data_IF_093610916348
#
_entry.id   IF_093610916348
#
_cell.length_a   1.000
_cell.length_b   1.000
_cell.length_c   1.000
_cell.angle_alpha   90.00
_cell.angle_beta   90.00
_cell.angle_gamma   90.00
#
_symmetry.space_group_name_H-M   'P 1'
#
loop_
_entity.id
_entity.type
_entity.pdbx_description
1 polymer ?
#
# COMPACT_ATOMS: atom_id res chain seq x y z
N UNK A 1 -3.31 23.58 16.05
CA UNK A 1 -4.24 22.65 15.37
C UNK A 1 -4.95 21.50 16.50
N UNK A 2 -4.39 21.23 17.47
CA UNK A 2 -4.81 19.95 18.29
C UNK A 2 -6.55 20.95 18.65
N UNK A 3 -7.14 22.01 19.19
CA UNK A 3 -7.87 22.37 19.93
C UNK A 3 -9.31 22.48 18.55
N UNK A 4 -9.44 22.68 17.33
CA UNK A 4 -10.05 22.32 16.56
C UNK A 4 -11.37 20.98 16.71
N UNK A 5 -12.29 21.63 16.76
CA UNK A 5 -13.44 20.67 16.93
C UNK A 5 -13.78 20.04 15.48
N UNK A 6 -13.43 18.78 15.37
CA UNK A 6 -13.33 17.92 14.68
C UNK A 6 -14.40 17.83 13.20
N UNK A 7 -15.05 17.80 13.33
CA UNK A 7 -16.15 18.90 12.33
C UNK A 7 -15.84 20.23 11.87
N UNK A 8 -15.07 21.01 12.34
CA UNK A 8 -14.40 21.69 11.33
C UNK A 8 -12.89 21.32 10.20
N UNK A 9 -12.27 20.46 11.06
CA UNK A 9 -11.74 20.15 10.12
C UNK A 9 -11.84 18.94 9.27
N UNK A 10 -13.38 18.56 9.08
CA UNK A 10 -13.95 17.70 7.98
C UNK A 10 -14.46 18.56 7.06
N UNK A 11 -14.50 19.95 8.10
CA UNK A 11 -15.16 20.96 6.55
C UNK A 11 -14.48 21.77 5.86
N UNK A 12 -13.15 21.87 6.47
CA UNK A 12 -11.50 22.13 6.06
C UNK A 12 -11.38 21.17 4.75
N UNK A 13 -11.34 20.00 5.52
CA UNK A 13 -11.19 18.62 4.35
C UNK A 13 -11.84 18.39 3.30
N UNK A 14 -13.26 19.13 3.22
CA UNK A 14 -14.03 18.82 2.13
C UNK A 14 -13.50 20.43 1.22
N UNK A 15 -13.60 21.76 1.61
CA UNK A 15 -13.15 22.88 1.14
C UNK A 15 -12.00 22.83 0.08
N UNK A 16 -10.54 22.46 0.82
CA UNK A 16 -9.48 21.20 0.34
C UNK A 16 -9.13 20.61 -0.58
N UNK A 17 -10.08 19.64 -0.73
CA UNK A 17 -10.28 18.72 -1.63
C UNK A 17 -11.08 19.25 -3.04
N UNK A 18 -11.97 20.24 -2.55
CA UNK A 18 -12.48 21.31 -3.54
C UNK A 18 -11.42 21.33 -4.32
N UNK A 19 -10.49 22.57 -3.44
CA UNK A 19 -9.50 23.49 -4.08
C UNK A 19 -8.45 22.08 -4.78
N UNK A 20 -8.14 20.50 -4.97
CA UNK A 20 -7.65 19.34 -5.19
C UNK A 20 -8.02 19.39 -6.41
N UNK A 21 -9.55 18.99 -6.61
CA UNK A 21 -9.75 19.11 -7.75
C UNK A 21 -9.90 19.81 -8.98
N UNK A 22 -9.88 20.92 -9.06
CA UNK A 22 -10.03 22.02 -9.58
C UNK A 22 -8.30 21.89 -9.83
N UNK A 23 -7.49 22.31 -9.01
CA UNK A 23 -5.81 22.91 -9.00
C UNK A 23 -4.81 21.66 -9.58
N UNK A 24 -5.29 20.24 -9.13
CA UNK A 24 -4.06 19.63 -9.65
C UNK A 24 -5.00 18.47 -10.76
N UNK A 25 -4.73 19.17 -11.29
CA UNK A 25 -5.54 18.68 -12.69
C UNK A 25 -4.70 17.31 -13.24
N UNK A 26 -3.61 17.04 -12.69
CA UNK A 26 -2.56 15.63 -13.50
C UNK A 26 -3.53 14.66 -12.78
N UNK A 27 -3.66 14.86 -11.30
CA UNK A 27 -3.85 14.13 -10.63
C UNK A 27 -5.40 13.72 -10.78
N UNK A 28 -6.37 14.31 -10.77
CA UNK A 28 -7.51 14.17 -11.01
C UNK A 28 -7.77 13.34 -12.92
N UNK A 29 -6.65 13.82 -13.71
CA UNK A 29 -6.53 13.12 -15.03
C UNK A 29 -6.38 11.55 -15.06
N UNK A 30 -5.19 11.02 -14.02
CA UNK A 30 -5.17 9.66 -13.62
C UNK A 30 -6.38 9.25 -12.76
N UNK A 31 -7.14 10.08 -12.16
CA UNK A 31 -8.22 9.41 -11.48
C UNK A 31 -9.33 8.60 -12.47
N UNK A 32 -9.33 9.55 -13.42
CA UNK A 32 -10.62 9.73 -14.34
C UNK A 32 -9.80 8.59 -15.37
N UNK A 33 -8.72 8.67 -15.61
CA UNK A 33 -8.12 7.12 -16.74
C UNK A 33 -8.65 6.10 -16.49
N UNK A 34 -8.40 6.08 -14.52
CA UNK A 34 -8.50 4.52 -13.99
C UNK A 34 -10.39 4.72 -13.97
N UNK A 35 -11.02 5.28 -13.73
CA UNK A 35 -12.31 5.12 -13.33
C UNK A 35 -13.09 4.64 -14.62
N UNK A 36 -12.19 5.01 -16.07
CA UNK A 36 -12.82 5.44 -17.39
C UNK A 36 -12.52 3.67 -17.89
N UNK A 37 -11.53 2.84 -17.04
CA UNK A 37 -10.88 1.64 -17.38
C UNK A 37 -12.13 0.96 -16.82
N UNK A 38 -11.90 0.94 -15.13
CA UNK A 38 -12.22 0.32 -14.21
C UNK A 38 -14.22 0.40 -14.15
N UNK A 39 -14.66 1.75 -14.63
CA UNK A 39 -16.25 1.88 -14.71
C UNK A 39 -16.49 2.23 -15.94
N UNK A 40 -16.16 1.43 -16.96
CA UNK A 40 -16.82 1.73 -18.54
C UNK A 40 -18.17 2.58 -18.59
N UNK A 41 -19.08 1.95 -17.65
CA UNK A 41 -20.79 1.90 -17.42
C UNK A 41 -21.18 3.49 -17.03
N UNK A 42 -19.75 4.16 -16.59
CA UNK A 42 -20.07 5.21 -15.74
C UNK A 42 -19.96 6.20 -16.84
N UNK A 43 -20.56 7.38 -16.95
CA UNK A 43 -21.37 8.68 -17.60
C UNK A 43 -19.57 9.00 -16.89
N UNK A 44 -19.24 10.54 -17.67
CA UNK A 44 -18.38 11.28 -17.08
C UNK A 44 -18.19 12.33 -15.97
N UNK A 45 -19.99 12.65 -16.42
CA UNK A 45 -20.30 13.36 -14.93
C UNK A 45 -20.47 12.72 -13.81
N UNK A 46 -20.58 11.10 -13.64
CA UNK A 46 -20.57 10.42 -12.73
C UNK A 46 -19.39 10.17 -12.05
N UNK A 47 -18.03 10.15 -13.03
CA UNK A 47 -16.71 9.57 -13.21
C UNK A 47 -16.48 11.07 -12.12
N UNK A 48 -16.55 12.22 -13.05
CA UNK A 48 -16.24 14.02 -12.46
C UNK A 48 -16.83 13.96 -10.90
N UNK A 49 -18.38 13.66 -10.43
CA UNK A 49 -18.69 13.66 -9.17
C UNK A 49 -17.37 12.60 -8.09
N UNK A 50 -17.58 11.40 -8.35
CA UNK A 50 -16.83 10.46 -8.05
C UNK A 50 -15.08 10.85 -7.66
N UNK A 51 -14.61 11.55 -8.46
CA UNK A 51 -13.30 11.70 -8.42
C UNK A 51 -13.28 12.87 -7.07
N UNK A 52 -14.18 13.97 -7.66
CA UNK A 52 -14.25 15.22 -6.75
C UNK A 52 -14.80 14.55 -4.99
N UNK A 53 -15.71 13.55 -4.79
CA UNK A 53 -15.76 12.89 -3.90
C UNK A 53 -14.75 12.18 -2.68
N UNK A 54 -13.92 11.82 -3.64
CA UNK A 54 -12.25 11.43 -3.64
C UNK A 54 -11.40 12.06 -3.24
N UNK A 55 -11.36 13.61 -3.96
CA UNK A 55 -10.33 14.61 -3.16
C UNK A 55 -10.55 15.02 -2.25
N UNK A 56 -11.61 15.08 -1.00
CA UNK A 56 -12.37 15.33 -0.38
C UNK A 56 -11.97 14.63 0.36
N UNK A 57 -12.16 13.54 0.54
CA UNK A 57 -11.63 11.82 1.09
C UNK A 57 -10.20 12.47 1.40
N UNK A 58 -9.27 12.59 0.57
CA UNK A 58 -7.96 12.59 0.76
C UNK A 58 -7.62 13.96 1.52
N UNK A 59 -8.18 14.90 0.88
CA UNK A 59 -7.91 15.99 1.81
C UNK A 59 -8.17 15.70 3.12
N UNK A 60 -9.84 14.90 3.42
CA UNK A 60 -9.46 14.90 4.99
C UNK A 60 -9.11 13.96 5.59
N UNK A 61 -8.55 13.08 4.90
CA UNK A 61 -7.61 12.12 5.75
C UNK A 61 -6.38 12.61 5.66
N UNK A 62 -5.72 13.31 4.83
CA UNK A 62 -4.50 14.01 5.15
C UNK A 62 -4.37 15.00 6.12
N UNK A 63 -5.24 15.76 6.86
CA UNK A 63 -5.67 16.79 7.56
C UNK A 63 -5.55 16.16 8.77
N UNK A 64 -6.41 14.88 9.13
CA UNK A 64 -6.87 13.73 9.69
C UNK A 64 -5.22 13.51 10.65
N UNK A 65 -4.11 13.16 9.52
CA UNK A 65 -2.70 12.90 10.69
C UNK A 65 -2.88 13.91 11.46
N UNK A 66 -2.75 15.27 11.79
CA UNK A 66 -2.49 15.92 12.70
C UNK A 66 -3.59 15.76 13.76
N UNK A 67 -4.31 14.87 13.84
CA UNK A 67 -5.12 13.85 15.26
C UNK A 67 -3.98 13.12 15.23
N UNK A 68 -3.71 12.21 14.37
CA UNK A 68 -3.42 10.51 14.61
C UNK A 68 -2.02 10.83 15.36
N UNK A 69 -1.51 11.81 14.97
CA UNK A 69 -0.04 12.01 15.13
C UNK A 69 0.65 12.89 16.75
N UNK A 70 -0.95 13.94 16.82
CA UNK A 70 -0.46 14.65 18.16
C UNK A 70 -1.27 14.81 19.21
N UNK A 71 -2.97 14.00 18.70
CA UNK A 71 -4.07 14.00 19.80
C UNK A 71 -3.15 12.98 20.75
N UNK A 72 -4.00 12.88 22.01
CA UNK A 72 -4.21 11.48 23.18
C UNK A 72 -4.83 10.54 22.25
N UNK A 73 -4.46 9.14 23.10
CA UNK A 73 -4.81 7.76 22.14
C UNK A 73 -6.29 7.66 22.60
N UNK A 74 -6.79 8.17 23.42
CA UNK A 74 -8.35 7.74 23.94
C UNK A 74 -8.69 8.44 22.42
N UNK A 75 -8.48 9.81 22.39
CA UNK A 75 -9.18 10.06 20.92
C UNK A 75 -9.14 9.34 19.42
N UNK A 76 -7.95 9.25 19.18
CA UNK A 76 -7.69 7.66 18.18
C UNK A 76 -8.76 7.08 18.13
N UNK A 77 -8.46 6.24 19.43
CA UNK A 77 -10.01 5.23 19.37
C UNK A 77 -10.97 5.56 19.71
N UNK A 78 -11.50 6.12 20.18
CA UNK A 78 -13.01 7.15 19.56
C UNK A 78 -12.62 7.44 17.75
N UNK A 79 -12.43 7.84 17.34
CA UNK A 79 -12.36 8.18 15.69
C UNK A 79 -12.41 6.86 15.36
N UNK A 80 -11.34 6.27 15.88
CA UNK A 80 -11.46 4.42 14.61
C UNK A 80 -11.90 4.05 15.40
N UNK A 81 -12.76 3.24 14.86
CA UNK A 81 -13.89 2.09 15.18
C UNK A 81 -13.41 0.62 14.69
N UNK A 82 -13.23 -0.44 15.44
CA UNK A 82 -12.85 -1.94 15.04
C UNK A 82 -14.04 -2.88 14.38
N UNK A 83 -14.31 -3.52 14.04
CA UNK A 83 -15.23 -4.34 13.64
C UNK A 83 -14.62 -5.64 13.05
N UNK A 84 -14.85 -6.81 13.47
CA UNK A 84 -15.11 -8.50 13.36
C UNK A 84 -13.80 -8.55 14.18
N UNK A 85 -12.95 -7.69 15.18
CA UNK A 85 -11.95 -8.19 15.39
C UNK A 85 -11.31 -9.66 15.46
N UNK A 86 -12.40 -10.21 16.08
CA UNK A 86 -12.14 -11.66 16.00
C UNK A 86 -11.26 -12.40 15.04
N UNK A 87 -11.56 -11.88 13.64
CA UNK A 87 -10.67 -12.87 12.60
C UNK A 87 -8.97 -12.05 12.79
N UNK A 88 -8.89 -10.87 13.55
CA UNK A 88 -7.49 -10.61 13.61
C UNK A 88 -6.74 -11.48 15.11
N UNK A 89 -8.00 -11.36 16.09
CA UNK A 89 -7.07 -12.06 16.91
C UNK A 89 -7.45 -13.84 17.05
N UNK A 90 -8.12 -14.14 16.17
CA UNK A 90 -7.63 -15.91 15.87
C UNK A 90 -6.07 -16.36 15.46
N UNK A 91 -5.79 -15.39 14.99
CA UNK A 91 -4.51 -15.42 14.54
C UNK A 91 -3.01 -14.72 15.21
N UNK A 92 -3.40 -13.20 15.31
CA UNK A 92 -2.28 -12.41 16.38
C UNK A 92 -1.70 -13.19 17.07
N UNK A 93 -0.42 -13.20 17.41
CA UNK A 93 0.40 -13.44 17.97
C UNK A 93 0.43 -14.80 18.23
N UNK A 94 0.30 -16.17 17.77
CA UNK A 94 -0.09 -16.91 17.49
C UNK A 94 0.22 -17.90 16.24
N UNK A 95 0.83 -17.43 15.05
CA UNK A 95 1.34 -17.49 14.09
C UNK A 95 1.70 -16.25 13.18
N UNK A 96 2.58 -16.81 12.22
CA UNK A 96 2.91 -15.58 10.96
C UNK A 96 1.52 -14.98 10.47
N UNK A 97 1.69 -13.66 10.65
CA UNK A 97 0.31 -13.09 9.91
C UNK A 97 0.85 -11.74 9.04
N UNK A 98 0.20 -12.14 7.85
CA UNK A 98 0.10 -11.03 6.87
C UNK A 98 -1.15 -9.98 7.16
N UNK A 99 -1.47 -9.09 7.69
CA UNK A 99 -2.60 -8.19 7.80
C UNK A 99 -2.52 -7.24 6.43
N UNK A 100 -3.55 -7.57 5.44
CA UNK A 100 -3.60 -7.05 3.92
C UNK A 100 -4.40 -5.69 4.07
N UNK A 101 -3.90 -4.85 4.01
CA UNK A 101 -4.87 -3.70 4.03
C UNK A 101 -4.17 -2.66 2.53
N UNK A 102 -5.47 -3.05 1.47
CA UNK A 102 -5.40 -2.23 0.30
C UNK A 102 -5.44 -0.62 0.49
N UNK A 103 -4.92 -0.23 -0.62
CA UNK A 103 -4.66 1.24 -0.49
C UNK A 103 -5.97 2.30 -0.34
N UNK A 104 -7.23 2.17 0.51
CA UNK A 104 -8.14 3.10 0.94
C UNK A 104 -7.57 3.81 1.64
N UNK A 105 -8.36 5.41 1.10
CA UNK A 105 -7.76 6.70 2.08
C UNK A 105 -8.01 6.76 3.56
N UNK A 106 -8.66 5.46 4.18
CA UNK A 106 -8.47 5.45 5.99
C UNK A 106 -7.31 4.34 6.52
N UNK A 107 -6.29 4.03 5.38
CA UNK A 107 -5.44 3.03 5.71
C UNK A 107 -4.58 3.62 6.93
N UNK A 108 -4.40 5.03 6.58
CA UNK A 108 -3.51 5.70 8.07
C UNK A 108 -3.70 5.48 9.43
N UNK A 109 -5.22 5.64 9.22
CA UNK A 109 -6.15 5.77 10.72
C UNK A 109 -6.25 4.33 10.96
N UNK A 110 -6.42 3.19 10.28
CA UNK A 110 -6.54 1.75 10.80
C UNK A 110 -4.95 1.18 11.16
N UNK A 111 -3.87 1.60 10.46
CA UNK A 111 -2.58 1.55 10.80
C UNK A 111 -1.71 2.36 12.41
N UNK A 112 -2.52 3.17 12.64
CA UNK A 112 -2.28 4.21 14.29
C UNK A 112 -3.03 3.55 15.28
N UNK A 113 -4.41 2.99 14.85
CA UNK A 113 -5.41 2.16 15.40
C UNK A 113 -4.86 1.36 16.14
N UNK A 114 -4.43 0.34 15.43
CA UNK A 114 -3.75 -1.04 15.53
C UNK A 114 -2.12 -0.95 16.12
N UNK A 115 -1.36 0.02 16.26
CA UNK A 115 -0.28 0.11 16.78
C UNK A 115 -0.42 0.89 18.14
N UNK A 116 -1.45 1.10 18.17
CA UNK A 116 -1.65 1.28 19.86
C UNK A 116 -2.15 0.10 20.53
N UNK A 117 -2.56 -1.08 19.81
CA UNK A 117 -3.50 -1.83 20.67
C UNK A 117 -2.52 -3.07 20.85
N UNK A 118 -1.27 -2.91 19.03
CA UNK A 118 -0.68 -4.63 18.98
C UNK A 118 0.44 -4.04 18.43
N UNK A 119 1.85 -4.55 18.87
CA UNK A 119 3.03 -4.45 18.26
C UNK A 119 2.94 -5.68 16.96
N UNK A 120 2.86 -4.25 15.58
CA UNK A 120 3.15 -4.63 14.50
C UNK A 120 4.35 -4.14 13.43
N UNK A 121 4.51 -4.75 12.30
CA UNK A 121 5.37 -4.08 11.68
C UNK A 121 4.59 -3.60 10.54
N UNK A 122 5.42 -2.42 9.59
CA UNK A 122 4.92 -1.74 8.42
C UNK A 122 6.51 -1.70 7.46
N UNK A 123 6.19 -1.64 6.48
CA UNK A 123 6.80 -0.99 5.17
C UNK A 123 6.83 0.26 4.63
N UNK A 124 8.10 1.16 4.85
CA UNK A 124 7.77 2.60 4.31
C UNK A 124 8.76 2.76 3.34
N UNK A 125 8.47 3.75 2.42
CA UNK A 125 9.00 4.39 1.12
C UNK A 125 9.49 5.92 1.61
N UNK A 126 10.94 5.95 1.91
CA UNK A 126 11.08 7.55 2.13
C UNK A 126 11.03 8.07 0.95
N UNK A 127 9.92 9.67 1.33
CA UNK A 127 9.39 10.66 0.82
C UNK A 127 11.01 11.46 0.11
N UNK A 128 10.55 12.45 -1.07
CA UNK A 128 11.79 13.21 -1.22
C UNK A 128 11.65 14.53 -0.80
N UNK A 129 10.42 15.25 0.27
CA UNK A 129 11.13 16.13 0.84
C UNK A 129 11.72 15.23 2.46
N UNK A 130 12.35 15.79 3.09
CA UNK A 130 13.18 15.29 4.28
C UNK A 130 12.29 15.62 5.41
N UNK A 131 11.69 16.74 5.43
CA UNK A 131 11.14 17.32 6.57
C UNK A 131 9.97 16.75 7.17
N UNK A 132 9.06 16.60 5.43
CA UNK A 132 8.16 15.75 5.45
C UNK A 132 7.86 14.07 5.93
N UNK A 133 9.02 13.37 5.17
CA UNK A 133 9.51 12.01 5.44
C UNK A 133 9.84 12.16 6.78
N UNK A 134 10.88 12.82 7.91
CA UNK A 134 11.25 12.83 9.33
C UNK A 134 9.44 12.88 10.76
N UNK A 135 8.73 13.77 9.99
CA UNK A 135 7.40 13.83 11.11
C UNK A 135 6.57 12.83 10.32
N UNK A 136 6.43 12.30 9.23
CA UNK A 136 5.72 11.22 9.09
C UNK A 136 6.37 9.97 9.58
N UNK A 137 7.79 10.02 10.04
CA UNK A 137 8.37 8.64 10.47
C UNK A 137 8.27 8.99 11.91
N UNK A 138 8.43 10.14 12.74
CA UNK A 138 7.56 9.82 13.94
C UNK A 138 6.28 9.75 14.59
N UNK A 139 5.73 10.71 13.20
CA UNK A 139 3.95 9.82 13.55
C UNK A 139 3.64 8.83 13.62
N UNK A 140 4.23 7.91 12.07
CA UNK A 140 3.89 6.19 12.24
C UNK A 140 4.89 5.55 13.50
N UNK A 141 5.75 6.34 14.25
CA UNK A 141 6.54 5.39 14.92
C UNK A 141 6.32 6.13 16.81
N UNK A 142 5.01 6.54 16.36
CA UNK A 142 4.60 7.22 18.06
C UNK A 142 3.94 6.35 18.96
N UNK A 143 3.20 5.15 18.39
CA UNK A 143 3.37 4.42 19.29
C UNK A 143 4.10 3.18 19.03
N UNK A 144 4.13 2.46 21.10
CA UNK A 144 5.08 1.84 20.97
C UNK A 144 4.56 0.32 20.15
N UNK A 145 4.03 0.28 19.40
CA UNK A 145 3.49 -1.05 18.91
C UNK A 145 4.26 -0.87 17.48
N UNK A 146 4.46 0.82 16.87
CA UNK A 146 5.32 0.34 15.08
C UNK A 146 6.37 0.05 15.00
N UNK A 147 6.58 -0.60 14.22
CA UNK A 147 8.23 -0.94 13.79
C UNK A 147 8.10 -0.92 12.33
N UNK A 148 8.80 -0.07 11.92
CA UNK A 148 9.00 0.91 10.44
C UNK A 148 10.50 0.23 9.78
N UNK A 149 9.76 -0.66 8.59
CA UNK A 149 11.18 -0.95 8.18
C UNK A 149 11.54 -0.42 6.77
N UNK A 150 12.62 -0.02 6.31
CA UNK A 150 12.47 0.84 5.31
C UNK A 150 12.84 -0.43 3.82
N UNK A 151 11.63 -0.07 2.94
CA UNK A 151 11.40 -0.87 1.65
C UNK A 151 12.65 -1.15 0.73
N UNK A 152 13.55 -0.25 0.92
CA UNK A 152 14.98 -0.45 0.32
C UNK A 152 15.69 -1.42 0.98
N UNK A 153 15.76 -1.94 1.66
CA UNK A 153 16.61 -2.88 2.67
C UNK A 153 15.91 -4.02 2.33
N UNK A 154 14.76 -4.45 1.41
CA UNK A 154 14.29 -5.39 0.65
C UNK A 154 13.54 -6.21 1.71
N UNK A 155 12.93 -7.54 1.49
CA UNK A 155 11.84 -8.14 2.32
C UNK A 155 12.87 -9.11 3.18
N UNK A 156 14.08 -9.01 3.35
CA UNK A 156 14.80 -9.76 4.43
C UNK A 156 14.03 -9.72 6.14
N UNK A 157 14.08 -8.27 6.13
CA UNK A 157 13.96 -7.73 7.32
C UNK A 157 12.10 -8.00 7.84
N UNK A 158 11.16 -8.19 6.75
CA UNK A 158 10.07 -8.34 6.86
C UNK A 158 9.56 -10.08 6.70
N UNK A 159 10.54 -10.99 6.20
CA UNK A 159 10.81 -12.17 6.56
C UNK A 159 10.67 -12.49 7.82
N UNK A 160 12.05 -12.03 8.48
CA UNK A 160 12.04 -12.40 10.23
C UNK A 160 11.34 -12.32 11.07
N UNK A 161 10.51 -10.92 10.75
CA UNK A 161 9.66 -10.50 11.75
C UNK A 161 7.98 -11.02 11.94
N UNK A 162 8.06 -10.89 10.34
CA UNK A 162 6.91 -12.84 9.97
C UNK A 162 7.03 -13.67 10.82
N UNK A 163 8.42 -14.30 10.76
CA UNK A 163 8.87 -15.89 11.57
C UNK A 163 8.87 -15.48 13.21
N UNK A 164 8.89 -14.16 13.77
CA UNK A 164 9.07 -13.96 14.97
C UNK A 164 7.36 -13.82 15.46
N UNK A 165 5.95 -13.95 14.87
CA UNK A 165 4.90 -13.44 14.87
C UNK A 165 4.33 -12.41 14.89
N UNK A 166 5.41 -11.29 14.67
CA UNK A 166 5.04 -9.81 14.57
C UNK A 166 4.11 -9.87 13.31
N UNK A 167 2.62 -9.39 13.63
CA UNK A 167 1.53 -9.15 12.53
C UNK A 167 2.46 -8.13 11.60
N UNK A 168 2.43 -8.05 10.18
CA UNK A 168 3.03 -7.77 8.89
C UNK A 168 1.67 -6.50 8.33
N UNK A 169 1.62 -5.57 8.54
CA UNK A 169 0.27 -4.23 7.80
C UNK A 169 1.25 -4.33 6.46
N UNK A 170 0.26 -4.74 5.72
CA UNK A 170 0.97 -4.84 4.00
C UNK A 170 -0.09 -4.35 3.14
N UNK A 171 0.50 -3.42 2.39
CA UNK A 171 -0.75 -2.84 1.50
C UNK A 171 0.23 -3.22 -0.31
N UNK A 172 -0.78 -4.44 -1.14
CA UNK A 172 0.30 -5.12 -2.51
C UNK A 172 -0.28 -4.28 -2.99
N UNK A 173 -1.44 -3.17 -3.15
CA UNK A 173 -2.46 -3.17 -4.57
C UNK A 173 -1.82 -1.75 -5.26
N UNK A 174 -0.60 -1.53 -5.14
CA UNK A 174 0.27 -0.22 -5.95
C UNK A 174 0.97 -1.25 -7.07
N UNK A 175 0.94 -0.11 -8.50
CA UNK A 175 1.75 -1.43 -9.21
C UNK A 175 3.24 -0.40 -9.20
N UNK A 176 4.25 -1.71 -8.92
CA UNK A 176 5.72 -1.51 -8.83
C UNK A 176 6.47 -1.65 -9.87
N UNK A 177 5.76 -2.44 -11.01
CA UNK A 177 6.47 -2.74 -12.09
C UNK A 177 6.22 -4.21 -12.72
N UNK A 178 7.18 -4.39 -13.46
CA UNK A 178 6.70 -5.69 -14.23
C UNK A 178 7.48 -7.22 -13.52
N UNK A 179 9.23 -6.02 -12.89
CA UNK A 179 9.69 -7.39 -11.93
C UNK A 179 8.81 -7.78 -10.52
N UNK A 180 9.16 -8.83 -10.44
CA UNK A 180 8.01 -9.38 -9.69
C UNK A 180 5.97 -9.26 -9.39
N UNK A 181 6.05 -8.76 -11.03
CA UNK A 181 4.79 -8.80 -10.72
C UNK A 181 4.10 -10.12 -12.02
N UNK A 182 2.76 -10.30 -11.70
CA UNK A 182 1.81 -10.69 -12.81
C UNK A 182 1.02 -9.85 -13.50
N UNK A 183 0.82 -10.32 -14.40
CA UNK A 183 -0.65 -9.20 -15.07
C UNK A 183 -2.02 -10.10 -15.50
N UNK A 184 -2.49 -9.94 -13.53
CA UNK A 184 -3.79 -10.88 -13.51
C UNK A 184 -4.84 -9.45 -13.51
N UNK A 185 -5.87 -9.38 -13.90
CA UNK A 185 -7.17 -8.51 -13.97
C UNK A 185 -7.23 -7.82 -12.84
N UNK A 186 -7.54 -6.13 -12.98
CA UNK A 186 -8.49 -5.15 -11.84
C UNK A 186 -9.57 -4.39 -12.74
N UNK A 187 -10.68 -4.82 -12.16
CA UNK A 187 -11.76 -4.82 -12.92
C UNK A 187 -11.87 -4.72 -14.44
N UNK A 188 -11.61 -6.35 -14.49
CA UNK A 188 -10.85 -6.76 -15.85
C UNK A 188 -9.58 -6.09 -16.91
N UNK A 189 -9.21 -4.76 -16.06
CA UNK A 189 -8.07 -4.91 -17.26
C UNK A 189 -6.68 -5.02 -16.54
N UNK A 190 -6.37 -5.60 -17.36
CA UNK A 190 -4.81 -6.51 -16.60
C UNK A 190 -3.98 -5.58 -16.04
N UNK A 191 -3.41 -5.42 -14.65
CA UNK A 191 -2.36 -4.80 -14.05
C UNK A 191 -1.36 -5.37 -13.44
N UNK A 192 -0.19 -5.05 -13.52
CA UNK A 192 1.31 -5.45 -12.35
C UNK A 192 1.14 -5.71 -11.10
N UNK A 193 0.26 -6.29 -10.48
CA UNK A 193 0.50 -7.29 -9.03
C UNK A 193 1.48 -7.73 -8.69
N UNK A 194 2.03 -7.39 -7.89
CA UNK A 194 3.16 -8.20 -7.13
C UNK A 194 2.32 -9.12 -6.39
N UNK A 195 3.44 -10.08 -6.82
CA UNK A 195 3.22 -11.44 -6.28
C UNK A 195 3.93 -11.85 -4.78
N UNK A 196 3.98 -10.63 -4.40
CA UNK A 196 4.93 -10.74 -2.57
C UNK A 196 3.66 -11.20 -1.42
N UNK A 197 2.49 -10.82 -1.83
CA UNK A 197 2.01 -11.41 -0.21
C UNK A 197 1.57 -13.31 -0.37
N UNK A 198 1.93 -13.78 -2.06
CA UNK A 198 1.71 -15.03 -1.59
C UNK A 198 3.30 -15.80 -1.68
N UNK A 199 4.32 -15.20 -2.02
CA UNK A 199 5.03 -15.47 -2.01
C UNK A 199 5.96 -15.42 -0.37
N UNK A 200 5.55 -14.59 0.47
CA UNK A 200 5.86 -13.96 1.70
C UNK A 200 4.91 -15.11 2.94
N UNK A 201 3.80 -15.25 2.22
CA UNK A 201 2.77 -16.30 2.73
C UNK A 201 3.51 -17.80 2.99
N UNK A 202 4.24 -18.29 1.29
CA UNK A 202 4.52 -19.17 1.06
C UNK A 202 6.26 -19.48 2.20
N UNK A 203 7.04 -18.47 2.09
CA UNK A 203 7.74 -18.58 2.49
C UNK A 203 8.24 -18.42 3.84
N UNK A 204 6.95 -18.11 5.16
CA UNK A 204 7.55 -17.64 6.55
C UNK A 204 5.79 -18.67 6.85
N UNK A 205 5.12 -19.65 5.88
CA UNK A 205 3.31 -19.75 5.99
C UNK A 205 2.55 -19.33 6.74
N UNK A 206 2.63 -17.81 6.63
CA UNK A 206 1.65 -16.74 7.07
C UNK A 206 0.37 -16.67 6.51
N UNK A 207 -0.68 -16.57 7.51
CA UNK A 207 -1.82 -16.51 7.43
C UNK A 207 -2.19 -14.87 7.04
N UNK A 208 -3.21 -14.96 5.54
CA UNK A 208 -3.01 -13.56 5.27
C UNK A 208 -4.91 -13.36 5.86
N UNK A 209 -4.82 -12.41 6.24
CA UNK A 209 -6.12 -11.81 7.14
C UNK A 209 -6.38 -10.49 6.77
N UNK A 210 -7.32 -9.96 5.60
CA UNK A 210 -7.30 -8.80 5.08
C UNK A 210 -8.17 -7.54 6.32
N UNK A 211 -8.08 -6.71 6.13
CA UNK A 211 -8.42 -5.40 7.16
C UNK A 211 -8.61 -4.44 5.76
N UNK A 212 -9.60 -3.56 5.86
CA UNK A 212 -10.38 -2.51 5.09
C UNK A 212 -10.24 -1.20 6.38
N UNK A 213 -9.35 -0.17 5.96
CA UNK A 213 -9.89 0.87 6.90
C UNK A 213 -11.08 2.02 6.18
N UNK A 214 -12.26 2.26 6.52
CA UNK A 214 -13.22 3.23 5.57
C UNK A 214 -13.93 4.72 6.48
N UNK A 215 -13.33 5.53 6.02
CA UNK A 215 -13.97 6.88 6.26
C UNK A 215 -15.41 7.02 6.90
N UNK A 216 -15.77 7.24 7.39
CA UNK A 216 -17.25 7.23 7.66
C UNK A 216 -17.46 9.14 8.19
N UNK A 217 -18.64 9.46 8.51
CA UNK A 217 -19.05 10.67 8.64
C UNK A 217 -18.57 11.03 10.05
N UNK A 218 -18.31 10.62 11.18
CA UNK A 218 -17.40 10.64 12.58
C UNK A 218 -16.54 10.61 12.54
N UNK A 219 -15.72 9.39 12.14
CA UNK A 219 -14.74 9.10 11.94
C UNK A 219 -13.88 8.20 10.75
N UNK A 220 -13.65 6.86 11.52
CA UNK A 220 -12.91 5.70 10.49
C UNK A 220 -13.48 4.11 11.32
N UNK A 221 -13.55 3.50 10.67
CA UNK A 221 -13.62 2.37 10.26
C UNK A 221 -12.90 1.40 9.95
N UNK A 222 -12.27 -0.05 11.02
CA UNK A 222 -11.56 -0.76 10.42
C UNK A 222 -11.87 -2.17 10.56
N UNK A 223 -12.37 -2.50 9.37
CA UNK A 223 -12.98 -3.97 9.56
C UNK A 223 -11.90 -5.16 9.00
N UNK A 224 -12.15 -6.27 9.52
CA UNK A 224 -11.67 -7.55 9.79
C UNK A 224 -12.04 -8.30 8.49
N UNK A 225 -11.63 -8.92 7.81
CA UNK A 225 -12.51 -10.34 7.55
C UNK A 225 -11.67 -11.65 7.90
N UNK A 226 -12.22 -13.21 6.99
CA UNK A 226 -11.86 -14.21 7.69
C UNK A 226 -10.54 -14.42 6.92
N UNK A 227 -9.31 -14.78 7.52
CA UNK A 227 -8.10 -15.05 7.15
C UNK A 227 -8.38 -16.02 5.78
N UNK A 228 -7.68 -16.07 4.60
CA UNK A 228 -7.97 -17.16 3.24
C UNK A 228 -7.54 -18.04 3.51
N UNK A 229 -8.13 -18.95 3.30
CA UNK A 229 -7.96 -20.49 3.46
C UNK A 229 -7.18 -21.31 2.23
N UNK A 230 -6.43 -21.79 2.39
CA UNK A 230 -5.44 -22.33 1.23
C UNK A 230 -4.76 -21.54 0.68
N UNK A 231 -4.69 -20.53 1.27
CA UNK A 231 -3.73 -19.09 0.67
C UNK A 231 -1.73 -19.41 0.63
N UNK A 232 -0.88 -19.16 -0.07
CA UNK A 232 -1.52 -18.80 -1.69
C UNK A 232 -1.96 -19.81 -2.54
N UNK A 233 -1.82 -20.88 -2.01
CA UNK A 233 -1.70 -22.64 -2.98
C UNK A 233 -0.33 -22.77 -3.84
N UNK A 234 -0.29 -23.24 -4.97
CA UNK A 234 0.71 -23.38 -5.89
C UNK A 234 0.87 -22.38 -6.74
N UNK A 235 -0.21 -22.25 -7.21
CA UNK A 235 -0.21 -20.64 -8.52
C UNK A 235 -0.19 -19.28 -7.52
N UNK A 236 1.22 -18.67 -7.85
CA UNK A 236 0.95 -17.30 -7.78
C UNK A 236 0.38 -16.43 -8.01
N UNK A 237 0.21 -16.39 -9.39
CA UNK A 237 -0.87 -16.13 -10.48
C UNK A 237 -2.32 -15.98 -9.55
N UNK A 238 -2.67 -17.03 -9.80
CA UNK A 238 -4.34 -17.35 -8.78
C UNK A 238 -4.43 -16.50 -7.78
N UNK A 239 -3.50 -16.61 -7.02
CA UNK A 239 -3.12 -16.26 -5.50
C UNK A 239 -3.62 -14.74 -5.57
N UNK A 240 -2.35 -13.97 -6.80
CA UNK A 240 -2.49 -12.15 -7.13
C UNK A 240 -4.23 -11.87 -7.72
N UNK A 241 -4.80 -12.54 -8.48
CA UNK A 241 -5.85 -12.80 -8.70
C UNK A 241 -7.15 -12.78 -7.63
N UNK A 242 -7.20 -13.59 -6.50
CA UNK A 242 -7.71 -13.82 -5.74
C UNK A 242 -7.33 -12.17 -4.82
N UNK A 243 -6.57 -11.64 -4.88
CA UNK A 243 -6.32 -10.42 -3.92
C UNK A 243 -6.88 -9.21 -4.75
N UNK A 244 -6.55 -9.43 -5.91
CA UNK A 244 -7.40 -8.57 -6.85
C UNK A 244 -9.30 -8.06 -6.69
N UNK A 245 -9.59 -9.91 -7.13
CA UNK A 245 -11.21 -9.82 -6.58
C UNK A 245 -11.25 -9.21 -5.41
N UNK A 246 -10.53 -9.76 -4.47
CA UNK A 246 -11.03 -9.06 -2.73
C UNK A 246 -11.06 -7.50 -2.93
N UNK A 247 -9.88 -7.01 -3.39
CA UNK A 247 -9.95 -5.79 -3.42
C UNK A 247 -10.87 -4.74 -4.24
N UNK A 248 -11.39 -5.52 -5.61
CA UNK A 248 -12.61 -4.90 -6.46
C UNK A 248 -13.78 -5.09 -5.81
N UNK A 249 -13.89 -6.31 -4.99
CA UNK A 249 -15.08 -5.98 -4.28
C UNK A 249 -15.78 -4.99 -2.99
N UNK A 250 -14.21 -4.72 -2.19
CA UNK A 250 -14.60 -3.69 -1.41
C UNK A 250 -14.36 -2.21 -1.91
N UNK A 251 -14.09 -1.74 -3.46
CA UNK A 251 -13.57 -0.91 -3.63
C UNK A 251 -15.38 -0.14 -4.19
N UNK A 252 -15.95 -1.74 -4.56
CA UNK A 252 -17.36 -1.62 -5.17
C UNK A 252 -18.11 -1.08 -4.08
N UNK A 253 -18.27 -1.36 -2.31
CA UNK A 253 -18.58 -0.64 -1.31
C UNK A 253 -17.99 0.66 -1.20
N UNK A 254 -17.03 1.23 -1.63
CA UNK A 254 -16.83 2.45 -1.47
C UNK A 254 -15.95 2.88 -2.27
N UNK A 255 -16.47 3.14 -3.25
CA UNK A 255 -15.21 3.78 -4.66
C UNK A 255 -14.81 4.98 -4.44
N UNK A 256 -15.33 5.81 -3.89
CA UNK A 256 -14.56 7.15 -4.21
C UNK A 256 -13.25 7.35 -3.06
N UNK A 257 -13.28 6.16 -2.32
CA UNK A 257 -12.36 5.96 -0.90
C UNK A 257 -10.91 5.32 -1.50
N UNK A 258 -11.06 4.71 -2.46
CA UNK A 258 -9.92 4.04 -3.22
C UNK A 258 -9.03 4.73 -3.61
N UNK A 259 -7.50 4.41 -3.44
CA UNK A 259 -6.52 5.74 -4.12
C UNK A 259 -6.89 5.37 -5.72
N UNK A 260 -7.34 6.31 -6.25
CA UNK A 260 -7.56 6.98 -7.73
C UNK A 260 -6.19 7.54 -8.64
N UNK A 261 -5.64 8.20 -7.23
CA UNK A 261 -4.86 9.25 -7.68
C UNK A 261 -3.19 8.15 -8.34
N UNK A 262 -3.51 6.77 -7.68
CA UNK A 262 -2.38 6.65 -8.17
C UNK A 262 -2.18 5.72 -9.48
N UNK A 263 -1.27 5.22 -10.44
CA UNK A 263 -1.22 5.09 -12.34
C UNK A 263 -1.32 3.74 -11.65
N UNK A 264 -2.47 2.77 -11.56
CA UNK A 264 -2.90 1.92 -11.15
C UNK A 264 -2.30 1.15 -12.57
N UNK A 265 -2.34 1.29 -13.84
CA UNK A 265 -2.11 0.68 -15.03
C UNK A 265 -0.81 1.05 -15.77
N UNK A 266 0.47 1.57 -15.24
CA UNK A 266 1.23 2.43 -16.03
C UNK A 266 1.97 1.17 -16.37
N UNK A 267 2.31 0.15 -15.57
CA UNK A 267 3.26 -1.51 -16.18
C UNK A 267 1.85 -2.11 -16.85
N UNK A 268 2.35 -2.19 -18.20
CA UNK A 268 1.90 -3.31 -19.16
C UNK A 268 2.09 -4.13 -19.52
N UNK A 269 1.37 -4.89 -19.93
CA UNK A 269 2.17 -6.39 -21.09
C UNK A 269 3.15 -5.95 -22.08
N UNK A 270 3.62 -6.86 -22.47
CA UNK A 270 4.53 -6.01 -23.90
C UNK A 270 3.28 -5.95 -25.08
N UNK A 271 3.72 -4.88 -25.85
CA UNK A 271 2.85 -4.44 -26.74
C UNK A 271 1.68 -3.85 -26.66
N UNK A 272 0.76 -3.47 -25.02
CA UNK A 272 -0.11 -3.07 -24.86
C UNK A 272 -0.26 -1.47 -24.72
N UNK A 273 -0.86 -1.08 -25.21
CA UNK A 273 -0.89 0.33 -24.91
C UNK A 273 -0.73 1.21 -23.50
N UNK A 274 0.16 2.47 -23.63
CA UNK A 274 0.23 2.66 -22.19
C UNK A 274 -0.89 3.80 -22.20
N UNK A 275 -2.06 3.59 -21.15
CA UNK A 275 -2.79 4.36 -20.59
C UNK A 275 -2.67 5.87 -20.40
N UNK A 276 -1.28 6.57 -19.66
CA UNK A 276 -1.06 7.75 -19.11
C UNK A 276 -0.25 8.23 -20.40
N UNK A 277 0.16 7.77 -21.36
CA UNK A 277 1.40 8.35 -22.40
C UNK A 277 1.00 9.98 -22.38
N UNK A 278 -0.21 10.43 -22.90
CA UNK A 278 -0.20 11.82 -22.82
C UNK A 278 -0.41 12.80 -21.18
N UNK A 279 -0.11 11.79 -20.61
CA UNK A 279 0.26 12.76 -19.08
C UNK A 279 2.08 12.46 -19.04
N UNK A 280 2.86 12.07 -19.42
CA UNK A 280 3.78 11.98 -19.61
C UNK A 280 4.61 13.34 -20.10
N UNK A 281 3.74 13.59 -21.17
CA UNK A 281 4.55 14.98 -22.27
C UNK A 281 4.50 16.19 -21.78
N UNK A 282 3.84 16.13 -21.01
CA UNK A 282 3.44 18.07 -20.26
C UNK A 282 4.30 17.62 -19.25
N UNK A 283 5.43 18.44 -19.46
CA UNK A 283 6.65 18.80 -18.71
C UNK A 283 6.26 20.50 -18.43
N UNK A 284 6.65 20.87 -17.12
CA UNK A 284 6.99 22.60 -17.33
C UNK A 284 8.67 22.31 -16.75
N UNK A 285 9.74 22.33 -17.45
CA UNK A 285 11.03 22.16 -17.24
C UNK A 285 11.85 21.25 -15.84
N UNK A 286 12.74 20.20 -16.58
CA UNK A 286 13.53 19.84 -15.90
C UNK A 286 13.74 18.26 -15.35
N UNK A 287 13.83 17.36 -15.91
CA UNK A 287 14.64 16.32 -15.80
C UNK A 287 14.86 16.05 -14.08
N UNK A 288 14.13 15.11 -13.42
CA UNK A 288 14.98 14.47 -12.55
C UNK A 288 13.92 13.22 -12.59
N UNK A 289 13.88 11.89 -12.85
CA UNK A 289 13.04 10.45 -12.82
C UNK A 289 12.26 10.36 -11.44
N UNK A 290 10.72 10.46 -12.22
CA UNK A 290 9.39 10.54 -11.19
C UNK A 290 9.11 9.02 -11.24
N UNK A 291 10.19 8.26 -10.46
CA UNK A 291 9.91 7.20 -9.84
C UNK A 291 9.59 8.09 -8.17
N UNK A 292 8.35 7.88 -7.48
CA UNK A 292 7.95 8.42 -6.76
C UNK A 292 7.59 9.90 -6.70
N UNK A 293 6.03 9.44 -6.98
CA UNK A 293 4.68 10.61 -6.34
C UNK A 293 4.00 10.12 -5.69
N UNK A 294 4.36 10.00 -4.22
CA UNK A 294 3.42 9.92 -3.62
C UNK A 294 3.90 11.52 -2.72
N UNK A 295 2.88 12.67 -2.72
CA UNK A 295 2.83 13.42 -1.53
C UNK A 295 3.55 15.48 -2.24
N UNK A 296 2.96 15.87 -2.84
CA UNK A 296 3.14 17.51 -2.76
C UNK A 296 1.26 18.17 -2.58
N UNK A 297 0.57 17.88 -1.74
CA UNK A 297 0.22 19.28 -1.69
C UNK A 297 -0.22 19.58 -0.41
N UNK A 298 -0.47 21.11 -0.41
CA UNK A 298 -0.19 22.45 1.05
C UNK A 298 1.22 21.85 2.23
N UNK A 299 1.70 22.61 1.71
CA UNK A 299 2.80 23.80 2.26
C UNK A 299 3.38 24.83 1.67
N UNK A 300 2.48 26.06 1.18
CA UNK A 300 3.22 26.84 0.19
C UNK A 300 2.26 28.26 0.52
N UNK A 301 2.01 28.73 1.92
CA UNK A 301 1.79 29.80 2.20
C UNK A 301 1.87 30.10 3.83
N UNK A 302 2.86 31.20 4.06
CA UNK A 302 3.46 31.38 5.23
C UNK A 302 4.89 30.82 5.72
N UNK A 303 6.31 31.33 5.10
CA UNK A 303 6.93 31.80 5.90
C UNK A 303 8.13 32.56 4.44
N UNK A 304 7.31 33.23 4.25
CA UNK A 304 8.72 35.16 3.72
C UNK A 304 8.30 36.05 5.10
N UNK A 305 9.52 36.18 5.11
CA UNK A 305 10.39 37.28 6.36
C UNK A 305 10.66 36.07 7.33
N UNK A 306 11.45 35.47 7.25
CA UNK A 306 12.59 35.62 8.95
C UNK A 306 13.90 34.94 8.08
N UNK A 307 14.46 35.26 7.11
CA UNK A 307 16.18 34.54 6.42
C UNK A 307 16.67 36.04 5.81
N UNK A 308 16.79 37.40 6.03
CA UNK A 308 17.68 38.14 6.17
C UNK A 308 18.34 38.46 7.87
N UNK A 309 19.14 38.14 8.27
CA UNK A 309 19.64 37.79 9.85
C UNK A 309 20.17 37.02 9.93
N UNK A 310 20.98 36.15 9.34
CA UNK A 310 22.44 34.96 10.10
C UNK A 310 23.07 34.45 8.89
N UNK A 311 23.85 35.56 8.10
CA UNK A 311 24.73 35.81 7.05
C UNK A 311 25.87 36.84 7.35
N UNK A 312 26.20 37.30 8.64
CA UNK A 312 27.31 37.82 9.29
C UNK A 312 28.34 37.53 10.73
N UNK A 313 28.28 36.12 10.73
CA UNK A 313 29.29 36.02 12.01
C UNK A 313 29.76 34.63 11.15
N UNK A 314 30.82 34.45 10.90
CA UNK A 314 31.49 33.19 10.67
C UNK A 314 32.90 32.81 9.78
N UNK A 315 33.52 34.17 9.57
CA UNK A 315 34.47 34.35 9.09
C UNK A 315 35.34 34.13 9.62
N UNK A 316 36.59 32.84 10.36
CA UNK A 316 37.67 33.02 10.97
C UNK A 316 37.62 31.72 11.68
N UNK A 317 39.35 31.43 11.10
CA UNK A 317 40.14 30.05 11.37
C UNK A 317 39.70 28.82 10.46
N UNK A 318 40.80 28.02 10.51
CA UNK A 318 42.20 28.21 9.68
C UNK A 318 42.48 27.33 9.10
N UNK A 319 43.56 27.33 8.40
CA UNK A 319 44.47 26.40 7.64
C UNK A 319 45.72 26.15 8.49
N UNK A 320 45.99 24.60 8.28
CA UNK A 320 47.37 24.07 8.11
C UNK A 320 47.16 23.07 7.90
N UNK A 321 47.73 22.16 6.36
CA UNK A 321 49.26 21.81 6.50
C UNK A 321 49.43 20.24 7.22
N UNK A 322 50.05 19.47 6.24
CA UNK A 322 50.51 18.90 5.02
C UNK A 322 50.93 17.23 5.46
N UNK A 323 51.48 16.70 4.15
CA UNK A 323 52.39 15.46 4.24
C UNK A 323 51.99 14.13 3.81
N UNK A 324 52.33 14.18 2.57
CA UNK A 324 53.03 12.90 1.95
C UNK A 324 52.76 11.42 1.62
N UNK A 325 53.11 10.67 1.47
CA UNK A 325 53.76 10.26 -0.29
C UNK A 325 53.49 8.92 -0.59
N UNK A 326 53.24 8.99 -1.84
CA UNK A 326 53.87 7.25 -2.46
C UNK A 326 53.96 5.90 -1.92
N UNK A 327 53.98 4.85 -2.63
CA UNK A 327 53.65 4.80 -4.27
C UNK A 327 53.49 3.17 -4.51
N UNK A 328 53.52 2.80 -5.74
CA UNK A 328 53.02 1.31 -6.53
C UNK A 328 52.34 -0.28 -6.54
N UNK A 329 52.25 0.04 -7.49
CA UNK A 329 51.77 -1.38 -8.36
C UNK A 329 52.60 -2.49 -8.85
N UNK A 330 52.48 -3.45 -9.33
CA UNK A 330 51.77 -4.57 -9.33
C UNK A 330 52.37 -5.87 -10.10
N UNK A 331 51.81 -7.18 -9.63
CA UNK A 331 52.47 -8.35 -10.51
C UNK A 331 51.01 -9.35 -10.65
N UNK A 332 50.76 -9.86 -11.79
CA UNK A 332 50.56 -11.20 -12.42
C UNK A 332 50.14 -12.41 -11.56
N UNK A 333 49.36 -13.29 -12.18
CA UNK A 333 49.48 -14.68 -12.37
C UNK A 333 48.39 -15.36 -12.87
N UNK A 334 47.78 -15.73 -13.84
CA UNK A 334 47.37 -16.80 -14.64
C UNK A 334 46.01 -17.56 -14.64
N UNK A 335 45.43 -18.06 -15.73
CA UNK A 335 44.40 -18.46 -15.98
C UNK A 335 44.73 -20.26 -15.98
N UNK A 336 43.14 -20.73 -15.66
CA UNK A 336 43.11 -21.87 -16.91
C UNK A 336 42.00 -22.83 -16.60
N UNK A 337 40.96 -23.19 -17.20
CA UNK A 337 40.41 -24.06 -18.00
C UNK A 337 39.31 -24.80 -17.21
N UNK A 338 38.21 -25.30 -18.10
CA UNK A 338 36.95 -26.12 -17.94
C UNK A 338 37.23 -27.63 -18.21
N UNK A 339 36.04 -28.09 -17.28
CA UNK A 339 36.00 -29.44 -17.61
C UNK A 339 34.34 -29.63 -17.83
N UNK A 340 33.57 -29.65 -18.54
CA UNK A 340 32.94 -30.95 -19.32
C UNK A 340 32.07 -32.26 -18.53
N UNK A 341 31.13 -32.29 -18.76
CA UNK A 341 30.32 -33.50 -18.34
C UNK A 341 28.82 -33.75 -18.66
N UNK A 342 28.68 -33.94 -20.02
CA UNK A 342 27.31 -34.38 -20.26
C UNK A 342 26.44 -35.71 -19.93
N UNK A 343 25.52 -35.87 -19.49
CA UNK A 343 24.72 -37.33 -19.07
C UNK A 343 23.50 -36.97 -19.12
N UNK A 344 22.48 -37.84 -19.82
CA UNK A 344 21.48 -37.36 -20.70
C UNK A 344 20.52 -38.34 -20.12
N UNK A 345 19.48 -38.87 -20.49
CA UNK A 345 18.24 -40.01 -20.53
C UNK A 345 16.83 -40.04 -19.34
N UNK A 346 15.77 -39.76 -20.49
CA UNK A 346 14.55 -40.52 -19.36
C UNK A 346 13.82 -41.38 -19.83
N UNK A 347 12.73 -42.38 -19.84
CA UNK A 347 11.65 -41.89 -19.28
C UNK A 347 10.83 -43.14 -18.90
N UNK A 348 9.99 -42.55 -17.94
CA UNK A 348 8.27 -43.98 -18.25
C UNK A 348 7.74 -43.41 -16.84
N UNK A 349 6.44 -42.97 -17.11
CA UNK A 349 4.95 -43.57 -17.27
C UNK A 349 4.10 -44.33 -16.19
N UNK A 350 3.10 -43.77 -15.95
CA UNK A 350 1.98 -44.77 -15.01
C UNK A 350 1.20 -43.64 -14.03
N UNK A 351 0.34 -43.47 -14.96
CA UNK A 351 -1.38 -43.07 -14.48
C UNK A 351 -2.20 -44.37 -14.34
N UNK A 352 -2.76 -45.04 -13.17
CA UNK A 352 -4.77 -44.52 -13.61
C UNK A 352 -4.79 -43.78 -12.11
N UNK A 353 -5.78 -42.77 -12.25
CA UNK A 353 -7.13 -43.07 -12.78
C UNK A 353 -8.29 -43.62 -11.98
N UNK A 354 -9.12 -43.24 -11.06
CA UNK A 354 -9.93 -43.77 -10.30
C UNK A 354 -11.01 -42.66 -10.02
N UNK A 355 -12.44 -42.57 -10.01
CA UNK A 355 -13.52 -43.04 -10.80
C UNK A 355 -14.32 -43.31 -10.08
N UNK A 356 -15.39 -42.09 -10.29
CA UNK A 356 -16.87 -42.48 -9.68
C UNK A 356 -16.81 -42.45 -7.89
N UNK A 357 -18.02 -42.06 -7.14
CA UNK A 357 -19.90 -41.54 -7.76
C UNK A 357 -20.40 -41.82 -6.71
N UNK A 358 -21.12 -40.23 -5.83
CA UNK A 358 -22.14 -40.97 -5.31
C UNK A 358 -23.14 -40.39 -5.29
N UNK A 359 -24.58 -40.47 -6.03
CA UNK A 359 -25.66 -40.00 -6.21
C UNK A 359 -26.40 -40.24 -5.02
N UNK A 360 -27.43 -39.46 -4.76
CA UNK A 360 -28.78 -39.67 -4.20
C UNK A 360 -29.13 -39.98 -2.58
N UNK A 361 -30.01 -39.21 -2.19
CA UNK A 361 -30.93 -39.31 -0.89
C UNK A 361 -31.88 -38.39 -0.68
N UNK A 362 -33.30 -38.27 -0.92
CA UNK A 362 -34.55 -37.49 -0.95
C UNK A 362 -35.09 -37.43 0.29
N UNK A 363 -36.23 -36.36 0.52
CA UNK A 363 -37.28 -36.46 1.04
C UNK A 363 -36.90 -35.48 2.28
N UNK A 364 -37.91 -34.90 3.70
CA UNK A 364 -38.89 -34.32 3.02
C UNK A 364 -39.18 -33.50 4.70
N UNK A 365 -40.61 -33.07 4.18
CA UNK A 365 -41.18 -32.22 5.50
C UNK A 365 -40.97 -31.78 7.01
N UNK A 366 -41.36 -30.45 6.62
CA UNK A 366 -41.91 -29.70 7.67
C UNK A 366 -43.25 -29.83 7.77
N UNK A 367 -43.90 -30.46 9.19
CA UNK A 367 -44.72 -29.21 9.60
C UNK A 367 -45.07 -28.72 10.48
N UNK A 368 -45.40 -27.66 11.40
CA UNK A 368 -46.43 -27.03 12.62
C UNK A 368 -45.88 -27.72 13.79
N UNK A 369 -45.20 -26.25 14.63
CA UNK A 369 -46.62 -25.45 14.86
C UNK A 369 -47.48 -25.52 16.45
N UNK A 370 -47.24 -24.98 17.05
CA UNK A 370 -48.34 -25.08 18.10
C UNK A 370 -47.35 -24.45 19.74
N UNK A 371 -47.68 -23.23 19.99
CA UNK A 371 -47.40 -22.58 21.42
C UNK A 371 -48.86 -22.83 22.10
N UNK A 372 -47.85 -24.02 23.56
CA UNK A 372 -49.20 -23.58 24.55
C UNK A 372 -48.14 -24.36 25.48
#
# INVERSE_FOLDING_TARGET
MSGLPYAWLRRLGNLAGVVLYYCVPRRRNIARINLRLCFPQMSDRERDALILAHCKFFARSFLDRFVLWYQPIERIREMVQIEDAHYFEAHAGKEPMILLAPHFLGMDAGGSRLSIDHTMFTMFANQKNKVFNEEMRKGRARFSGAIVLSRQDGLRGAIRKLREGVPFYFLPDMDLGARDSVFVPFFGVKAATVTSVGRLAQMTRAKVVPCVTLMTDTGYRTRFYPAWDGYPGDDLEAATRQMNAFIEARVLEAPAQYLWTHKRFKTRPPGERDYYGRLRDVDPMTTTDLGGAETVIAADTAADTEQAGQQRAAGAAGETSAGERMDTQPVSGQAVQASTGEGAVRPAVGMPADGAGEQTGPGGAVPRGGRA
#
